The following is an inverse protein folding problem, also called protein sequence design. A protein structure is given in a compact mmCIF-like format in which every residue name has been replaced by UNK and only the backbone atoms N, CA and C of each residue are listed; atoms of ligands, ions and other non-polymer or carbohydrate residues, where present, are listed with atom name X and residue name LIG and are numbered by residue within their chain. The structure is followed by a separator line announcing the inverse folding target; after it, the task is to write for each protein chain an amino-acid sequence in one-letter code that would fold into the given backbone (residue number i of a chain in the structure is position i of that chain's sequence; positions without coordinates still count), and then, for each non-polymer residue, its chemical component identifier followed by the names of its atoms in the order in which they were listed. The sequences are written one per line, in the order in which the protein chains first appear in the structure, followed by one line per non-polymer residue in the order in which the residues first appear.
data_IF_378709966368
#
_entry.id   IF_378709966368
#
_cell.length_a   1.000
_cell.length_b   1.000
_cell.length_c   1.000
_cell.angle_alpha   90.00
_cell.angle_beta   90.00
_cell.angle_gamma   90.00
#
_symmetry.space_group_name_H-M   'P 1'
#
loop_
_entity.id
_entity.type
_entity.pdbx_description
1 polymer ?
#
# COMPACT_ATOMS: atom_id res chain seq x y z
N UNK A 1 -34.52 -55.09 58.13
CA UNK A 1 -33.74 -55.86 57.13
C UNK A 1 -32.96 -54.96 56.74
N UNK A 2 -31.54 -55.72 57.28
CA UNK A 2 -30.21 -56.15 56.60
C UNK A 2 -30.12 -55.06 55.27
N UNK A 3 -28.84 -55.35 54.92
CA UNK A 3 -27.63 -55.62 55.12
C UNK A 3 -26.49 -54.67 55.35
N UNK A 4 -25.32 -55.15 55.97
CA UNK A 4 -23.99 -54.70 55.68
C UNK A 4 -23.82 -54.82 54.49
N UNK A 5 -22.77 -53.95 53.50
CA UNK A 5 -21.38 -54.65 52.94
C UNK A 5 -20.25 -53.82 52.91
N UNK A 6 -19.65 -54.39 52.82
CA UNK A 6 -18.10 -53.26 53.14
C UNK A 6 -17.10 -53.03 51.84
N UNK A 7 -16.32 -52.40 51.73
CA UNK A 7 -14.66 -52.47 51.69
C UNK A 7 -15.00 -51.81 49.64
N UNK A 8 -13.90 -50.84 49.44
CA UNK A 8 -12.18 -50.87 48.89
C UNK A 8 -12.07 -50.00 49.24
N UNK A 9 -10.64 -49.99 49.59
CA UNK A 9 -9.44 -48.97 50.26
C UNK A 9 -8.66 -49.13 48.14
N UNK A 10 -8.41 -47.92 48.09
CA UNK A 10 -7.70 -47.66 46.81
C UNK A 10 -6.59 -47.07 46.66
N UNK A 11 -5.75 -47.30 46.88
CA UNK A 11 -4.28 -46.70 46.87
C UNK A 11 -3.63 -46.54 45.81
N UNK A 12 -3.55 -44.99 45.20
CA UNK A 12 -2.99 -44.73 43.88
C UNK A 12 -1.47 -43.69 44.47
N UNK A 13 -0.81 -44.17 43.39
CA UNK A 13 0.55 -43.69 43.19
C UNK A 13 0.29 -42.11 42.71
N UNK A 14 1.70 -41.80 43.13
CA UNK A 14 1.76 -40.11 42.81
C UNK A 14 2.46 -40.32 41.27
N UNK A 15 1.74 -39.18 40.48
CA UNK A 15 2.85 -38.92 39.53
C UNK A 15 2.51 -37.67 39.20
N UNK A 16 3.90 -36.57 39.66
CA UNK A 16 4.22 -35.46 39.47
C UNK A 16 4.40 -35.16 38.03
N UNK A 17 3.26 -34.07 37.40
CA UNK A 17 3.24 -33.01 36.40
C UNK A 17 4.21 -32.29 36.51
N UNK A 18 5.45 -32.44 35.89
CA UNK A 18 6.13 -31.33 34.90
C UNK A 18 5.50 -30.53 33.94
N UNK A 19 5.29 -29.21 34.47
CA UNK A 19 4.55 -28.38 33.89
C UNK A 19 5.87 -27.67 33.16
N UNK A 20 6.00 -27.77 32.50
CA UNK A 20 6.85 -27.12 31.10
C UNK A 20 5.51 -25.98 30.86
N UNK A 21 6.02 -24.79 31.18
CA UNK A 21 4.92 -23.63 30.39
C UNK A 21 5.75 -23.02 29.32
N UNK A 22 5.17 -23.84 28.53
CA UNK A 22 5.52 -22.73 27.03
C UNK A 22 5.18 -21.01 27.11
N UNK A 23 6.60 -20.46 26.64
CA UNK A 23 6.02 -19.48 26.43
C UNK A 23 5.40 -18.90 25.39
N UNK A 24 4.27 -17.72 25.39
CA UNK A 24 3.00 -17.42 24.21
C UNK A 24 3.98 -16.79 23.18
N UNK A 25 3.59 -17.19 22.38
CA UNK A 25 3.77 -16.59 20.75
C UNK A 25 4.15 -15.73 20.89
N UNK A 26 5.24 -15.15 20.75
CA UNK A 26 5.87 -13.52 20.35
C UNK A 26 4.42 -13.25 19.32
N UNK A 27 3.84 -12.13 19.63
CA UNK A 27 2.74 -11.28 18.64
C UNK A 27 3.62 -10.66 17.33
N UNK A 28 3.18 -10.58 16.60
CA UNK A 28 3.63 -10.00 15.19
C UNK A 28 3.74 -8.55 15.44
N UNK A 29 4.97 -7.94 15.69
CA UNK A 29 5.13 -6.39 15.90
C UNK A 29 4.23 -6.03 14.69
N UNK A 30 3.50 -5.47 15.24
CA UNK A 30 2.40 -3.80 14.91
C UNK A 30 3.65 -3.15 13.61
N UNK A 31 3.15 -3.03 12.45
CA UNK A 31 3.80 -1.89 11.58
C UNK A 31 3.59 -0.61 12.10
N UNK A 32 4.82 0.00 12.49
CA UNK A 32 4.60 1.49 12.95
C UNK A 32 4.04 2.06 12.16
N UNK A 33 2.97 2.94 12.28
CA UNK A 33 2.38 4.04 11.30
C UNK A 33 3.67 5.09 10.69
N UNK A 34 3.36 5.12 9.70
CA UNK A 34 3.91 6.21 8.68
C UNK A 34 4.12 7.29 9.58
N UNK A 35 5.31 8.02 9.85
CA UNK A 35 5.37 9.29 10.37
C UNK A 35 4.38 10.22 10.06
N UNK A 36 4.08 11.20 11.28
CA UNK A 36 2.43 11.94 10.92
C UNK A 36 3.01 13.42 10.10
N UNK A 37 3.61 13.62 9.35
CA UNK A 37 3.86 14.02 8.24
C UNK A 37 3.66 14.12 7.16
N UNK A 38 3.47 14.20 6.58
CA UNK A 38 3.34 14.18 5.06
C UNK A 38 4.86 15.20 4.38
N UNK A 39 5.99 14.15 3.96
CA UNK A 39 7.72 15.31 4.06
C UNK A 39 7.29 16.20 2.49
N UNK A 40 7.88 17.14 2.68
CA UNK A 40 7.92 18.42 1.50
C UNK A 40 7.66 17.71 0.17
N UNK A 41 8.45 16.23 0.27
CA UNK A 41 8.43 15.44 -1.23
C UNK A 41 7.05 15.32 -1.64
N UNK A 42 6.28 14.66 -0.67
CA UNK A 42 4.94 14.02 -1.22
C UNK A 42 3.91 14.73 -0.91
N UNK A 43 3.87 16.20 -0.33
CA UNK A 43 3.16 17.72 -0.69
C UNK A 43 3.20 17.92 -1.72
N UNK A 44 4.74 18.15 -2.30
CA UNK A 44 4.95 18.34 -3.65
C UNK A 44 4.15 17.29 -4.94
N UNK A 45 4.33 16.01 -4.31
CA UNK A 45 3.84 15.22 -5.46
C UNK A 45 2.29 15.01 -5.35
N UNK A 46 1.47 15.11 -4.10
CA UNK A 46 0.07 15.23 -3.85
C UNK A 46 -0.32 16.60 -4.86
N UNK A 47 0.23 17.58 -4.78
CA UNK A 47 -0.24 18.89 -5.50
C UNK A 47 -0.39 18.55 -6.88
N UNK A 48 1.13 17.99 -7.57
CA UNK A 48 1.07 17.63 -9.35
C UNK A 48 0.54 16.36 -9.38
N UNK A 49 -0.24 15.60 -8.35
CA UNK A 49 -1.25 14.46 -9.04
C UNK A 49 -2.38 15.21 -8.63
N UNK A 50 -3.11 15.85 -8.29
CA UNK A 50 -4.09 16.80 -7.67
C UNK A 50 -4.63 17.69 -9.23
N UNK A 51 -3.29 18.08 -10.27
CA UNK A 51 -3.50 18.58 -11.21
C UNK A 51 -3.24 17.29 -12.84
N UNK A 52 -2.67 16.41 -12.69
CA UNK A 52 -3.33 15.72 -13.63
C UNK A 52 -3.85 14.76 -13.30
N UNK A 53 -5.12 14.18 -12.39
CA UNK A 53 -5.94 13.87 -11.94
C UNK A 53 -6.78 14.10 -12.78
N UNK A 54 -7.41 15.46 -12.95
CA UNK A 54 -8.57 15.79 -13.38
C UNK A 54 -8.47 15.32 -15.87
N UNK A 55 -7.26 15.51 -16.01
CA UNK A 55 -6.91 15.10 -17.36
C UNK A 55 -6.83 13.63 -17.71
N UNK A 56 -6.30 13.01 -16.54
CA UNK A 56 -6.04 10.91 -16.22
C UNK A 56 -7.65 10.73 -16.23
N UNK A 57 -8.39 11.16 -15.75
CA UNK A 57 -9.76 10.65 -15.47
C UNK A 57 -10.54 11.09 -17.00
N UNK A 58 -10.35 12.23 -17.66
CA UNK A 58 -10.98 12.85 -18.48
C UNK A 58 -10.50 11.62 -19.86
N UNK A 59 -9.41 11.85 -20.04
CA UNK A 59 -8.38 10.86 -20.95
C UNK A 59 -8.50 9.33 -20.61
N UNK A 60 -8.73 9.05 -19.49
CA UNK A 60 -8.81 7.34 -19.43
C UNK A 60 -7.65 6.83 -19.49
N UNK A 61 -6.43 7.96 -19.06
CA UNK A 61 -4.62 7.53 -19.40
C UNK A 61 -4.35 8.03 -18.28
N UNK A 62 -3.03 6.97 -18.08
CA UNK A 62 -1.98 7.20 -16.67
C UNK A 62 -1.44 8.64 -17.39
N UNK A 63 -0.93 9.41 -16.26
CA UNK A 63 0.28 10.44 -16.00
C UNK A 63 1.07 10.23 -15.64
N UNK A 64 2.98 9.80 -15.72
CA UNK A 64 3.78 9.38 -14.92
C UNK A 64 5.02 10.28 -14.99
N UNK A 65 5.80 10.30 -14.26
CA UNK A 65 7.29 10.82 -13.67
C UNK A 65 8.01 10.55 -12.20
N UNK A 66 9.10 11.36 -12.41
CA UNK A 66 9.62 10.84 -11.12
C UNK A 66 9.71 12.76 -10.28
N UNK A 67 10.20 12.06 -9.15
CA UNK A 67 10.24 13.38 -7.88
C UNK A 67 12.10 13.04 -8.00
N UNK A 68 12.56 13.79 -7.47
CA UNK A 68 13.75 13.92 -6.65
C UNK A 68 14.55 15.45 -6.20
N UNK A 69 15.91 15.21 -6.52
CA UNK A 69 16.60 16.11 -5.91
C UNK A 69 17.10 16.80 -7.12
N UNK A 70 17.54 18.35 -7.36
CA UNK A 70 18.39 18.55 -7.82
C UNK A 70 19.80 18.92 -8.07
N UNK A 71 20.90 19.40 -8.37
CA UNK A 71 21.90 19.37 -7.99
C UNK A 71 22.39 20.52 -6.84
N UNK A 72 21.19 21.06 -6.81
CA UNK A 72 21.15 22.28 -5.52
C UNK A 72 20.85 21.93 -4.33
N UNK A 73 20.31 20.64 -4.16
CA UNK A 73 19.27 19.99 -3.26
C UNK A 73 18.36 20.19 -3.39
N UNK A 74 17.54 20.99 -4.08
CA UNK A 74 15.99 21.72 -4.21
C UNK A 74 15.20 20.32 -4.54
N UNK A 75 13.99 19.95 -4.44
CA UNK A 75 13.17 19.47 -4.68
C UNK A 75 12.50 19.74 -5.92
N UNK A 76 12.47 18.64 -7.14
CA UNK A 76 11.98 18.92 -8.49
C UNK A 76 11.23 17.81 -8.70
N UNK A 77 10.83 18.08 -9.50
CA UNK A 77 9.79 17.07 -10.49
C UNK A 77 9.92 17.17 -12.19
N UNK A 78 10.04 15.95 -12.34
CA UNK A 78 10.25 15.65 -14.03
C UNK A 78 8.80 16.08 -14.72
N UNK A 79 8.93 16.53 -16.19
CA UNK A 79 8.41 16.93 -16.75
C UNK A 79 7.24 15.38 -16.64
N UNK A 80 6.41 15.85 -16.55
CA UNK A 80 5.02 14.66 -17.02
C UNK A 80 4.87 13.76 -18.53
N UNK A 81 4.84 12.43 -18.22
CA UNK A 81 5.04 11.72 -19.47
C UNK A 81 3.24 11.12 -19.28
N UNK A 82 2.48 11.41 -20.49
CA UNK A 82 1.24 10.40 -20.65
C UNK A 82 2.07 9.08 -21.39
N UNK A 83 0.99 8.40 -20.33
CA UNK A 83 0.68 7.17 -20.82
C UNK A 83 -0.38 6.94 -21.96
N UNK A 84 -1.00 5.47 -21.65
CA UNK A 84 -2.24 4.69 -22.16
C UNK A 84 -2.77 4.09 -21.02
N UNK A 85 -4.28 3.62 -20.89
CA UNK A 85 -5.04 3.17 -20.08
C UNK A 85 -4.77 2.97 -19.27
N UNK A 86 -3.32 1.90 -19.05
CA UNK A 86 -3.08 1.22 -18.12
C UNK A 86 -1.63 0.99 -17.22
N UNK A 87 -0.43 1.82 -18.68
CA UNK A 87 1.00 2.03 -17.93
C UNK A 87 1.33 3.43 -18.54
N UNK A 88 2.72 3.64 -18.02
CA UNK A 88 3.07 5.00 -18.32
C UNK A 88 4.82 5.01 -18.26
N UNK A 89 5.10 5.03 -19.19
CA UNK A 89 6.96 4.63 -19.16
C UNK A 89 7.69 6.19 -19.18
N UNK A 90 7.88 6.95 -17.99
CA UNK A 90 8.32 7.84 -17.53
C UNK A 90 9.86 8.14 -18.54
N UNK A 91 10.14 9.12 -19.17
CA UNK A 91 10.91 9.93 -19.78
C UNK A 91 12.19 10.01 -19.02
N UNK A 92 13.37 9.71 -19.48
CA UNK A 92 14.55 9.79 -18.43
C UNK A 92 14.66 11.55 -17.77
N UNK A 93 14.84 11.96 -16.43
CA UNK A 93 14.66 13.55 -15.69
C UNK A 93 16.20 13.81 -16.49
N UNK A 94 15.90 15.38 -17.04
CA UNK A 94 17.42 16.00 -17.28
C UNK A 94 17.72 16.94 -15.90
N UNK A 95 16.46 17.26 -15.34
CA UNK A 95 16.58 18.85 -14.24
C UNK A 95 16.92 18.12 -12.70
N UNK A 96 16.78 16.48 -12.67
CA UNK A 96 16.54 15.43 -11.34
C UNK A 96 18.51 14.90 -11.00
N UNK A 97 19.06 15.68 -10.17
CA UNK A 97 20.47 14.79 -9.99
C UNK A 97 20.28 13.35 -9.29
N UNK A 98 19.42 13.55 -8.72
CA UNK A 98 19.22 12.10 -7.71
C UNK A 98 17.36 11.98 -7.45
N UNK A 99 17.00 10.99 -8.38
CA UNK A 99 15.85 10.13 -8.13
C UNK A 99 15.17 10.05 -6.74
N UNK A 100 14.12 9.81 -6.34
CA UNK A 100 13.77 9.37 -4.84
C UNK A 100 12.47 8.79 -4.94
N UNK A 101 11.78 9.19 -6.14
CA UNK A 101 10.17 8.19 -5.95
C UNK A 101 9.98 8.55 -7.72
N UNK A 102 9.23 8.01 -7.87
CA UNK A 102 8.35 7.97 -9.19
C UNK A 102 7.06 8.38 -8.94
N UNK A 103 6.36 8.46 -9.46
CA UNK A 103 4.89 9.06 -9.56
C UNK A 103 4.16 8.98 -10.22
N UNK A 104 2.83 8.18 -10.52
CA UNK A 104 1.92 8.14 -11.27
C UNK A 104 0.21 8.47 -11.23
N UNK A 105 -0.79 8.67 -12.35
CA UNK A 105 -1.99 8.43 -12.43
C UNK A 105 -2.51 7.21 -12.51
N UNK A 106 -3.65 6.67 -11.70
CA UNK A 106 -4.41 5.65 -12.85
C UNK A 106 -5.32 6.48 -13.50
N UNK A 107 -5.68 6.07 -14.72
CA UNK A 107 -6.87 6.41 -15.65
C UNK A 107 -8.19 7.23 -15.01
N UNK A 108 -9.09 6.97 -15.60
CA UNK A 108 -10.33 7.43 -15.40
C UNK A 108 -11.29 6.23 -14.62
N UNK A 109 -12.00 6.01 -13.98
CA UNK A 109 -13.02 4.73 -13.78
C UNK A 109 -13.39 3.72 -14.64
N UNK A 110 -12.58 2.70 -14.38
CA UNK A 110 -13.48 1.10 -15.45
C UNK A 110 -13.71 0.34 -14.64
N UNK A 111 -15.11 -0.38 -14.10
CA UNK A 111 -15.90 -1.30 -13.41
C UNK A 111 -15.26 -2.44 -13.81
N UNK A 112 -14.40 -2.69 -15.25
CA UNK A 112 -13.91 -4.07 -15.38
C UNK A 112 -12.17 -4.44 -14.95
N UNK A 113 -11.50 -3.04 -14.46
CA UNK A 113 -10.50 -3.11 -14.23
C UNK A 113 -10.30 -2.33 -12.40
N UNK A 114 -9.69 -3.25 -11.89
CA UNK A 114 -8.80 -3.11 -10.32
C UNK A 114 -8.06 -1.58 -10.17
N UNK A 115 -8.90 -0.44 -10.35
CA UNK A 115 -8.00 0.62 -10.51
C UNK A 115 -7.60 1.78 -9.15
N UNK A 116 -7.93 1.26 -8.26
CA UNK A 116 -8.17 1.50 -6.56
C UNK A 116 -6.82 1.33 -5.83
N UNK A 117 -6.19 0.28 -6.38
CA UNK A 117 -4.88 -0.09 -5.65
C UNK A 117 -3.38 -0.05 -6.69
N UNK A 118 -2.17 0.29 -6.36
CA UNK A 118 -1.10 -0.27 -7.08
C UNK A 118 -0.58 -1.48 -7.53
N UNK A 119 -0.58 -1.55 -8.60
CA UNK A 119 -0.13 -3.08 -9.31
C UNK A 119 1.05 -3.71 -8.55
N UNK A 120 1.26 -4.77 -8.63
CA UNK A 120 2.45 -5.59 -8.91
C UNK A 120 3.75 -5.01 -9.12
N UNK A 121 3.64 -4.57 -10.20
CA UNK A 121 4.34 -4.34 -11.42
C UNK A 121 5.24 -2.82 -10.90
N UNK A 122 4.42 -2.31 -10.34
CA UNK A 122 4.16 -0.63 -9.67
C UNK A 122 5.46 -0.77 -8.74
N UNK A 123 5.29 -1.81 -7.37
CA UNK A 123 6.01 -1.76 -6.53
C UNK A 123 7.30 -2.71 -7.19
N UNK A 124 7.31 -3.60 -8.00
CA UNK A 124 8.62 -4.55 -8.27
C UNK A 124 9.22 -3.45 -9.08
N UNK A 125 8.74 -2.32 -9.92
CA UNK A 125 9.41 -1.62 -10.47
C UNK A 125 10.11 -0.39 -10.22
N UNK A 126 9.33 0.59 -8.60
CA UNK A 126 10.51 0.91 -8.13
C UNK A 126 11.12 0.30 -7.12
N UNK A 127 10.79 -1.51 -6.44
CA UNK A 127 11.80 -1.63 -5.87
C UNK A 127 13.21 -2.14 -6.87
N UNK A 128 12.75 -2.69 -7.85
CA UNK A 128 14.49 -2.54 -8.97
C UNK A 128 14.85 -1.53 -9.17
N UNK A 129 14.38 -0.18 -9.35
CA UNK A 129 15.02 1.02 -9.27
C UNK A 129 15.61 1.37 -8.13
N UNK A 130 15.52 0.96 -6.79
CA UNK A 130 16.00 1.48 -5.58
C UNK A 130 15.34 2.75 -4.65
N UNK A 131 13.98 3.06 -5.56
CA UNK A 131 13.19 4.34 -5.40
C UNK A 131 11.91 4.40 -4.72
N UNK A 132 11.52 5.29 -4.23
CA UNK A 132 9.86 5.22 -3.69
C UNK A 132 8.84 5.22 -5.05
N UNK A 133 7.57 5.21 -4.61
CA UNK A 133 6.49 5.54 -5.56
C UNK A 133 5.70 6.53 -5.02
N UNK A 134 4.51 6.93 -5.79
CA UNK A 134 3.19 7.85 -5.09
C UNK A 134 2.69 7.34 -6.34
N UNK A 135 0.83 7.08 -6.02
CA UNK A 135 -0.07 6.45 -6.77
C UNK A 135 -1.43 7.61 -6.53
N UNK A 136 -1.80 8.00 -7.63
CA UNK A 136 -3.19 8.76 -7.38
C UNK A 136 -3.95 7.76 -8.23
N UNK A 137 -5.34 7.39 -7.27
CA UNK A 137 -6.28 6.36 -8.32
C UNK A 137 -7.73 7.15 -8.69
N UNK A 138 -8.53 6.69 -9.24
CA UNK A 138 -9.66 7.72 -9.44
C UNK A 138 -10.76 7.89 -8.53
N UNK A 139 -11.11 7.16 -7.44
CA UNK A 139 -11.38 7.46 -6.31
C UNK A 139 -10.59 8.78 -5.92
N UNK A 140 -9.75 9.02 -5.60
CA UNK A 140 -8.84 10.49 -5.37
C UNK A 140 -8.48 9.79 -3.90
N UNK A 141 -7.77 8.69 -3.56
CA UNK A 141 -6.77 8.03 -3.15
C UNK A 141 -5.51 8.30 -3.39
N UNK A 142 -4.36 8.48 -2.40
CA UNK A 142 -2.64 9.00 -2.62
C UNK A 142 -2.50 8.00 -2.14
N UNK A 143 -1.82 7.22 -2.27
CA UNK A 143 -0.95 6.11 -1.92
C UNK A 143 0.70 6.16 -2.24
N UNK A 144 1.63 5.79 -1.43
CA UNK A 144 2.78 5.59 -1.01
C UNK A 144 3.07 3.83 -1.15
N UNK A 145 4.43 3.89 -2.30
CA UNK A 145 5.19 2.69 -2.12
C UNK A 145 6.64 2.94 -1.30
N UNK A 146 6.30 2.23 -0.02
CA UNK A 146 7.68 2.02 0.49
C UNK A 146 8.61 0.86 0.01
N UNK A 147 9.63 1.05 -0.63
CA UNK A 147 10.43 0.05 -1.46
C UNK A 147 11.72 -0.55 -0.37
N UNK A 148 11.74 0.37 1.13
CA UNK A 148 12.99 -0.31 1.70
C UNK A 148 12.42 -1.34 2.45
N UNK A 149 10.80 -0.70 3.00
CA UNK A 149 10.02 -1.67 4.04
C UNK A 149 8.44 -2.35 3.20
N UNK A 150 8.77 -2.43 1.73
CA UNK A 150 7.72 -3.69 1.06
C UNK A 150 6.76 -3.04 1.58
N UNK A 151 6.02 -2.14 1.95
CA UNK A 151 4.82 -1.56 2.17
C UNK A 151 3.98 -0.64 1.43
N UNK A 152 2.99 -1.05 0.98
CA UNK A 152 2.30 0.17 0.17
C UNK A 152 1.14 0.81 1.30
N UNK A 153 0.84 1.85 1.64
CA UNK A 153 0.19 3.02 2.57
C UNK A 153 -0.71 3.97 1.58
N UNK A 154 -2.01 4.19 2.12
CA UNK A 154 -2.06 5.52 1.69
C UNK A 154 -2.20 6.47 2.33
N UNK A 155 -1.45 7.39 1.63
CA UNK A 155 -1.33 9.08 2.68
C UNK A 155 -2.74 9.64 3.15
N UNK A 156 -3.58 8.94 1.90
CA UNK A 156 -4.99 9.90 2.20
C UNK A 156 -5.83 8.79 1.68
N UNK A 157 -7.19 8.64 1.97
CA UNK A 157 -8.02 7.79 1.09
C UNK A 157 -8.68 8.60 0.45
N UNK A 158 -9.91 8.20 -0.40
CA UNK A 158 -11.42 8.50 -1.01
C UNK A 158 -11.39 10.12 -0.94
N UNK A 159 -11.51 10.68 -1.91
CA UNK A 159 -11.86 12.20 -2.20
C UNK A 159 -10.82 12.94 -1.80
N UNK A 160 -9.35 12.71 -1.47
CA UNK A 160 -8.15 13.53 -1.07
C UNK A 160 -7.71 14.12 -2.08
N UNK A 161 -8.03 13.40 -3.65
CA UNK A 161 -7.34 14.14 -4.70
C UNK A 161 -8.92 14.41 -5.62
N UNK A 162 -8.54 15.06 -6.94
CA UNK A 162 -9.70 15.30 -7.54
C UNK A 162 -10.47 13.81 -8.11
N UNK A 163 -11.67 13.20 -7.54
CA UNK A 163 -12.17 11.74 -7.98
C UNK A 163 -12.93 11.46 -9.58
N UNK A 164 -13.03 10.52 -9.80
CA UNK A 164 -13.49 10.65 -10.77
C UNK A 164 -15.34 10.73 -10.34
N UNK A 165 -16.59 10.98 -11.30
CA UNK A 165 -17.81 11.56 -10.80
C UNK A 165 -18.27 9.76 -10.98
N UNK A 166 -17.84 9.26 -11.63
CA UNK A 166 -18.34 7.86 -12.07
C UNK A 166 -17.78 6.88 -11.53
N UNK A 167 -17.18 7.01 -10.64
CA UNK A 167 -16.62 6.10 -9.47
C UNK A 167 -17.49 5.61 -8.43
N UNK A 168 -18.21 4.22 -8.66
CA UNK A 168 -18.80 3.56 -7.68
C UNK A 168 -18.64 2.81 -5.99
N UNK A 169 -17.98 3.64 -5.37
CA UNK A 169 -18.12 2.91 -3.80
C UNK A 169 -18.11 1.52 -3.63
N UNK A 170 -16.86 0.82 -3.66
CA UNK A 170 -16.80 -0.95 -3.06
C UNK A 170 -16.72 -1.67 -4.92
N UNK A 171 -16.24 -0.92 -5.91
CA UNK A 171 -16.55 -1.80 -6.73
C UNK A 171 -15.15 -2.55 -6.81
N UNK A 172 -14.15 -2.38 -6.54
CA UNK A 172 -12.60 -2.90 -5.80
C UNK A 172 -13.34 -3.49 -4.50
N UNK A 173 -14.28 -3.74 -3.84
CA UNK A 173 -14.69 -4.40 -2.17
C UNK A 173 -13.57 -3.49 -1.17
N UNK A 174 -13.94 -4.10 -0.50
CA UNK A 174 -12.97 -3.01 0.60
C UNK A 174 -11.20 -3.12 0.60
N UNK A 175 -10.94 -2.00 0.40
CA UNK A 175 -9.86 -1.34 0.74
C UNK A 175 -8.81 -0.85 1.57
N UNK A 176 -8.03 -2.04 2.54
CA UNK A 176 -7.28 -0.93 3.22
C UNK A 176 -6.32 -0.22 3.46
N UNK A 177 -5.84 0.61 4.66
CA UNK A 177 -5.39 1.92 4.86
C UNK A 177 -3.45 1.64 3.88
N UNK A 178 -3.11 0.15 4.55
CA UNK A 178 -2.04 -0.31 3.89
C UNK A 178 -2.04 -2.14 3.37
N UNK A 179 -1.21 -2.46 2.59
CA UNK A 179 -1.09 -3.77 2.27
C UNK A 179 0.63 -3.58 2.47
N UNK A 180 1.38 -4.72 3.16
CA UNK A 180 2.69 -5.51 2.60
C UNK A 180 2.25 -5.85 0.55
N UNK A 181 3.60 -6.51 0.14
CA UNK A 181 4.02 -6.59 -0.81
C UNK A 181 2.83 -7.93 -1.06
N UNK A 182 2.99 -9.00 -0.48
CA UNK A 182 2.74 -10.40 -0.37
C UNK A 182 1.06 -10.54 -0.20
N UNK A 183 0.54 -9.48 0.59
CA UNK A 183 -1.05 -8.93 0.95
C UNK A 183 -1.62 -8.17 -0.01
N UNK A 184 -0.64 -7.18 -0.55
CA UNK A 184 -1.25 -7.17 -2.09
C UNK A 184 -1.11 -7.92 -3.51
N UNK A 185 -0.53 -8.36 -3.62
CA UNK A 185 -0.44 -9.58 -4.64
C UNK A 185 -1.28 -10.51 -4.12
N UNK A 186 -2.09 -11.11 -3.56
CA UNK A 186 -2.65 -12.22 -2.68
C UNK A 186 -4.25 -11.39 -3.29
N UNK A 187 -4.41 -9.75 -3.09
CA UNK A 187 -5.77 -9.23 -2.99
C UNK A 187 -5.89 -9.07 -4.31
N UNK A 188 -4.56 -8.64 -5.43
CA UNK A 188 -4.77 -8.39 -6.72
C UNK A 188 -5.17 -9.80 -7.75
N UNK A 189 -5.00 -11.00 -6.67
CA UNK A 189 -5.12 -12.37 -7.65
C UNK A 189 -6.33 -13.12 -7.31
N UNK A 190 -7.22 -12.41 -6.30
CA UNK A 190 -8.76 -12.59 -5.93
C UNK A 190 -10.27 -12.36 -6.48
#
# INVERSE_FOLDING_TARGET
MSFLKSLALGLFLAAGACTTTALPPKAPATPKAPPATIGGEAALVQSLLAELQKASIQQGVEYCGYVGRAKSGELVLSKPTRGDTASCLPAEPRNIARITASYHTHGGFDAAYTGELPSTDDVEGDYAMKINGYVSTPAGRFWFVDTTRRVIVQLCGFGCLPNDSRFTRGDDGPIAKQYTFKELALRLNA
#
